data_IF_962208584520
#
_entry.id   IF_962208584520
#
_cell.length_a   1.000
_cell.length_b   1.000
_cell.length_c   1.000
_cell.angle_alpha   90.00
_cell.angle_beta   90.00
_cell.angle_gamma   90.00
#
_symmetry.space_group_name_H-M   'P 1'
#
loop_
_entity.id
_entity.type
_entity.pdbx_description
1 polymer ?
#
# COMPACT_ATOMS: atom_id res chain seq x y z
N UNK A 1 -3.71 17.28 12.90
CA UNK A 1 -4.78 17.57 11.92
C UNK A 1 -4.43 18.67 11.44
N UNK A 2 -3.87 18.86 10.00
CA UNK A 2 -3.81 20.46 8.94
C UNK A 2 -5.51 20.17 8.75
N UNK A 3 -5.99 20.71 9.47
CA UNK A 3 -7.62 21.12 9.44
C UNK A 3 -7.37 21.85 7.74
N UNK A 4 -8.08 21.14 7.03
CA UNK A 4 -8.36 22.25 5.65
C UNK A 4 -9.30 23.10 6.27
N UNK A 5 -8.65 24.57 6.33
CA UNK A 5 -9.29 25.90 7.13
C UNK A 5 -10.52 26.33 5.66
N UNK A 6 -11.46 25.57 5.85
CA UNK A 6 -13.05 26.46 5.13
C UNK A 6 -13.23 28.20 6.14
N UNK A 7 -12.66 29.01 4.64
CA UNK A 7 -13.03 30.44 5.41
C UNK A 7 -14.57 30.99 4.73
N UNK A 8 -15.27 30.76 5.34
CA UNK A 8 -16.58 30.87 5.37
C UNK A 8 -17.12 32.77 4.91
N UNK A 9 -16.39 33.39 5.48
CA UNK A 9 -16.41 34.73 5.45
C UNK A 9 -16.02 34.55 3.86
N UNK A 10 -15.32 34.45 3.04
CA UNK A 10 -14.72 34.15 1.72
C UNK A 10 -15.64 33.70 0.80
N UNK A 11 -15.86 32.53 0.98
CA UNK A 11 -17.26 32.02 0.62
C UNK A 11 -18.11 32.58 0.44
N UNK A 12 -18.95 33.33 1.43
CA UNK A 12 -20.12 33.96 1.63
C UNK A 12 -20.46 35.30 0.36
N UNK A 13 -18.71 35.80 0.62
CA UNK A 13 -18.96 36.91 -0.14
C UNK A 13 -18.19 37.11 -1.35
N UNK A 14 -17.90 35.60 -1.77
CA UNK A 14 -17.74 35.17 -3.11
C UNK A 14 -19.51 34.65 -3.79
N UNK A 15 -19.91 34.17 -3.01
CA UNK A 15 -21.64 33.51 -3.24
C UNK A 15 -22.06 34.86 -3.80
N UNK A 16 -22.31 36.47 -2.80
CA UNK A 16 -22.95 38.16 -2.79
C UNK A 16 -22.11 38.04 -4.48
N UNK A 17 -20.63 38.24 -4.49
CA UNK A 17 -20.27 38.67 -5.40
C UNK A 17 -21.11 38.01 -7.00
N UNK A 18 -21.30 37.10 -6.68
CA UNK A 18 -22.30 35.97 -7.98
C UNK A 18 -23.54 36.43 -7.71
N UNK A 19 -24.55 37.22 -7.20
CA UNK A 19 -25.43 37.74 -7.12
C UNK A 19 -26.55 37.05 -6.16
N UNK A 20 -25.87 36.29 -5.14
CA UNK A 20 -26.48 35.45 -4.48
C UNK A 20 -27.17 36.06 -3.24
N UNK A 21 -28.21 36.42 -2.62
CA UNK A 21 -28.83 37.45 -1.60
C UNK A 21 -27.74 36.81 -0.30
N UNK A 22 -27.70 37.62 0.22
CA UNK A 22 -27.03 37.32 1.85
C UNK A 22 -27.34 36.32 2.79
N UNK A 23 -28.43 36.31 3.03
CA UNK A 23 -29.38 35.55 3.46
C UNK A 23 -28.72 33.94 2.95
N UNK A 24 -29.30 34.33 1.78
CA UNK A 24 -28.58 32.40 1.16
C UNK A 24 -27.14 31.78 1.14
N UNK A 25 -26.48 33.22 0.53
CA UNK A 25 -25.26 33.01 0.80
C UNK A 25 -24.29 32.52 2.18
N UNK A 26 -25.10 32.87 3.27
CA UNK A 26 -24.72 32.37 4.78
C UNK A 26 -25.44 30.83 4.50
N UNK A 27 -26.47 30.76 4.07
CA UNK A 27 -27.15 29.44 4.57
C UNK A 27 -26.62 28.20 3.89
N UNK A 28 -26.34 28.88 2.43
CA UNK A 28 -25.00 27.58 1.40
C UNK A 28 -23.55 27.89 2.46
N UNK A 29 -23.08 28.33 2.81
CA UNK A 29 -22.22 28.79 3.41
C UNK A 29 -21.78 27.82 4.51
N UNK A 30 -22.99 27.88 5.35
CA UNK A 30 -23.18 27.07 6.54
C UNK A 30 -23.10 25.55 6.21
N UNK A 31 -24.42 25.20 5.27
CA UNK A 31 -24.65 23.99 5.40
C UNK A 31 -23.57 22.73 4.50
N UNK A 32 -22.46 24.06 3.55
CA UNK A 32 -21.51 23.42 3.02
C UNK A 32 -19.94 23.12 4.01
N UNK A 33 -20.06 24.03 4.75
CA UNK A 33 -19.16 23.62 5.93
C UNK A 33 -19.54 22.47 6.56
N UNK A 34 -20.99 22.51 7.16
CA UNK A 34 -20.96 21.37 7.91
C UNK A 34 -20.96 19.98 7.20
N UNK A 35 -21.19 19.78 5.81
CA UNK A 35 -21.12 18.76 5.05
C UNK A 35 -19.88 18.30 5.26
N UNK A 36 -19.14 19.63 4.80
CA UNK A 36 -17.18 19.27 4.35
C UNK A 36 -16.60 18.73 5.57
N UNK A 37 -17.30 19.12 7.16
CA UNK A 37 -17.16 19.22 8.25
C UNK A 37 -17.01 17.42 8.49
N UNK A 38 -18.11 17.18 8.34
CA UNK A 38 -18.71 15.13 8.22
C UNK A 38 -17.45 14.57 7.23
N UNK A 39 -16.98 14.97 6.50
CA UNK A 39 -16.25 14.08 5.20
C UNK A 39 -14.34 14.62 6.25
N UNK A 40 -14.66 12.68 7.39
CA UNK A 40 -13.26 12.40 7.29
C UNK A 40 -12.51 11.65 6.53
N UNK A 41 -11.86 12.76 6.04
CA UNK A 41 -10.77 12.68 5.08
C UNK A 41 -9.42 12.59 5.43
N UNK A 42 -8.87 11.30 5.33
CA UNK A 42 -7.28 11.01 5.45
C UNK A 42 -6.38 12.04 5.10
N UNK A 43 -5.57 11.97 6.68
CA UNK A 43 -4.40 13.23 6.30
C UNK A 43 -3.57 13.17 5.45
N UNK A 44 -2.47 14.12 5.77
CA UNK A 44 -1.32 13.84 5.06
C UNK A 44 -0.40 12.84 6.39
N UNK A 45 -0.61 13.17 7.41
CA UNK A 45 0.06 12.04 8.34
C UNK A 45 -0.28 10.79 7.93
N UNK A 46 -1.59 10.29 7.82
CA UNK A 46 -2.03 9.42 7.41
C UNK A 46 -1.40 8.54 6.43
N UNK A 47 -1.34 9.26 5.06
CA UNK A 47 -0.70 9.12 3.87
C UNK A 47 0.71 8.41 4.29
N UNK A 48 1.20 9.22 4.64
CA UNK A 48 2.43 9.08 5.26
C UNK A 48 3.02 7.67 6.15
N UNK A 49 1.81 7.35 7.03
CA UNK A 49 2.30 6.27 7.55
C UNK A 49 1.91 5.12 6.70
N UNK A 50 1.03 5.32 6.13
CA UNK A 50 0.28 4.19 4.67
C UNK A 50 1.96 3.76 4.28
N UNK A 51 2.53 4.58 3.42
CA UNK A 51 3.29 4.60 2.69
C UNK A 51 4.30 3.78 3.33
N UNK A 52 4.91 4.33 4.66
CA UNK A 52 5.91 3.63 5.32
C UNK A 52 5.61 2.24 5.55
N UNK A 53 4.18 1.88 5.93
CA UNK A 53 4.40 0.83 6.13
C UNK A 53 4.10 -0.27 4.94
N UNK A 54 3.46 0.18 3.66
CA UNK A 54 3.71 -0.32 2.31
C UNK A 54 5.33 -0.77 2.13
N UNK A 55 6.24 0.29 2.35
CA UNK A 55 7.60 -0.16 2.11
C UNK A 55 8.50 -1.22 3.51
N UNK A 56 7.94 -0.85 4.56
CA UNK A 56 8.33 -2.00 5.12
C UNK A 56 7.77 -3.61 4.41
N UNK A 57 6.48 -3.75 4.41
CA UNK A 57 5.82 -5.03 3.76
C UNK A 57 6.52 -5.59 2.82
N UNK A 58 6.83 -4.48 1.95
CA UNK A 58 7.47 -4.59 0.70
C UNK A 58 8.93 -5.04 0.77
N UNK A 59 9.77 -4.73 1.86
CA UNK A 59 10.96 -5.16 2.19
C UNK A 59 10.95 -6.47 2.79
N UNK A 60 9.90 -6.83 3.26
CA UNK A 60 9.38 -8.33 4.34
C UNK A 60 9.27 -9.11 3.52
N UNK A 61 8.72 -8.58 2.24
CA UNK A 61 8.24 -9.64 1.35
C UNK A 61 8.92 -10.06 0.53
N UNK A 62 10.06 -9.07 -0.05
CA UNK A 62 11.73 -9.41 -0.50
C UNK A 62 12.80 -10.29 -0.01
N UNK A 63 12.37 -10.16 1.69
CA UNK A 63 13.16 -11.31 2.30
C UNK A 63 12.85 -12.52 2.34
N UNK A 64 11.49 -12.45 2.35
CA UNK A 64 10.31 -13.55 2.49
C UNK A 64 11.00 -15.03 0.96
N UNK A 65 11.05 -13.88 0.12
CA UNK A 65 10.97 -14.46 -1.07
C UNK A 65 12.43 -14.64 -1.38
N UNK A 66 13.56 -14.12 -1.18
CA UNK A 66 15.17 -14.55 -0.90
C UNK A 66 15.69 -15.77 -0.20
N UNK A 67 14.99 -15.38 0.83
CA UNK A 67 14.82 -16.54 1.81
C UNK A 67 14.43 -18.25 1.53
N UNK A 68 12.78 -18.05 0.97
CA UNK A 68 12.14 -19.35 0.28
C UNK A 68 12.99 -19.63 -0.98
N UNK A 69 13.52 -18.84 -2.19
CA UNK A 69 14.33 -19.25 -3.01
C UNK A 69 15.80 -19.59 -2.71
N UNK A 70 16.51 -19.63 -1.67
CA UNK A 70 17.63 -19.96 -0.88
C UNK A 70 16.95 -21.37 -0.53
N UNK A 71 16.10 -21.66 0.03
CA UNK A 71 15.51 -22.99 0.55
C UNK A 71 14.99 -23.96 -0.98
N UNK A 72 14.59 -23.30 -1.38
CA UNK A 72 14.42 -23.88 -2.69
C UNK A 72 15.74 -24.72 -3.64
N UNK A 73 16.47 -23.45 -3.41
CA UNK A 73 17.81 -23.80 -4.11
C UNK A 73 18.44 -25.26 -3.73
N UNK A 74 18.86 -24.87 -2.11
CA UNK A 74 19.01 -25.98 -1.53
C UNK A 74 18.41 -27.62 -1.41
N UNK A 75 17.07 -27.32 -1.71
CA UNK A 75 16.39 -28.53 -1.61
C UNK A 75 16.99 -29.12 -3.35
N UNK A 76 16.27 -28.15 -4.45
CA UNK A 76 16.66 -28.98 -5.47
C UNK A 76 18.38 -29.41 -5.75
N UNK A 77 19.40 -28.69 -5.22
CA UNK A 77 20.96 -29.18 -5.12
C UNK A 77 20.75 -30.57 -4.32
N UNK A 78 20.27 -30.64 -3.23
CA UNK A 78 20.30 -31.55 -2.32
C UNK A 78 19.24 -33.53 -3.26
N UNK A 79 18.61 -32.57 -3.65
CA UNK A 79 17.57 -34.03 -4.47
C UNK A 79 18.47 -34.14 -5.78
N UNK A 80 18.81 -33.37 -6.51
CA UNK A 80 19.68 -33.71 -7.43
C UNK A 80 20.98 -34.27 -7.45
N UNK A 81 22.32 -34.01 -6.45
CA UNK A 81 22.74 -35.03 -5.77
C UNK A 81 22.42 -36.15 -5.64
N UNK A 82 21.50 -36.18 -4.81
CA UNK A 82 21.03 -37.89 -4.63
C UNK A 82 20.90 -38.65 -5.74
N UNK A 83 19.91 -38.08 -6.79
CA UNK A 83 19.43 -38.54 -7.91
C UNK A 83 20.96 -38.95 -8.64
N UNK A 84 21.83 -38.33 -8.86
CA UNK A 84 22.77 -38.36 -9.59
C UNK A 84 23.52 -39.73 -8.94
N UNK A 85 23.74 -39.39 -7.42
CA UNK A 85 24.83 -41.02 -6.84
C UNK A 85 23.99 -42.06 -7.46
N UNK A 86 22.14 -42.61 -6.85
CA UNK A 86 21.49 -43.14 -7.36
C UNK A 86 21.43 -43.80 -8.39
N UNK A 87 21.65 -42.79 -9.52
CA UNK A 87 21.63 -43.52 -11.15
C UNK A 87 22.81 -43.96 -11.50
N UNK A 88 23.87 -43.15 -10.77
CA UNK A 88 25.62 -43.35 -11.07
C UNK A 88 25.78 -45.25 -10.05
N UNK A 89 25.11 -45.43 -9.00
CA UNK A 89 25.13 -46.80 -8.20
C UNK A 89 24.24 -47.73 -9.01
N UNK A 90 22.99 -47.36 -9.47
CA UNK A 90 22.25 -48.17 -10.60
C UNK A 90 23.11 -48.73 -11.80
N UNK A 91 23.63 -47.48 -12.87
CA UNK A 91 24.81 -47.68 -13.69
C UNK A 91 25.94 -49.07 -13.46
N UNK A 92 26.21 -49.10 -12.43
CA UNK A 92 27.88 -49.47 -11.90
C UNK A 92 27.20 -51.21 -11.55
N UNK A 93 25.97 -50.84 -10.75
CA UNK A 93 25.50 -52.44 -10.89
C UNK A 93 24.88 -53.26 -11.91
N UNK A 94 24.74 -52.54 -13.11
CA UNK A 94 23.97 -53.29 -14.55
C UNK A 94 25.24 -53.71 -15.32
N UNK A 95 26.66 -52.82 -15.17
CA UNK A 95 27.53 -52.74 -15.89
C UNK A 95 27.91 -54.61 -15.90
N UNK A 96 27.97 -55.55 -16.59
CA UNK A 96 28.70 -57.11 -16.20
C UNK A 96 29.98 -56.67 -15.87
N UNK A 97 30.07 -57.58 -15.07
CA UNK A 97 31.93 -57.96 -14.72
C UNK A 97 32.00 -59.04 -15.85
#
# INVERSE_FOLDING_TARGET
>A
MTAITFDTLKFVETLKQAGVHEEQAKGIATAFKDASGEAELATRQDIRELETRIRETELRLEAKISDSKAELIRWVVGVGMLQMTLIAALLLRLVPN
#
